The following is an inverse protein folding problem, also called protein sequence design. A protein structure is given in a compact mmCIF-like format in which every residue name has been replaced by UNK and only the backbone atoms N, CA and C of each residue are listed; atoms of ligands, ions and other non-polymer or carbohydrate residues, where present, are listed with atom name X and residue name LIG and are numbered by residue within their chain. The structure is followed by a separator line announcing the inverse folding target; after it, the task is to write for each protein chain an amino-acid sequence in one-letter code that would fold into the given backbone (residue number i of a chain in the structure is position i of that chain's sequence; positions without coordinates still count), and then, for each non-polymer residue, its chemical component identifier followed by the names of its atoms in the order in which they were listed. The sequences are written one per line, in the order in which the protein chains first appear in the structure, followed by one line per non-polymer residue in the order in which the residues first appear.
data_IF_697886963394
#
_entry.id   IF_697886963394
#
_cell.length_a   1.000
_cell.length_b   1.000
_cell.length_c   1.000
_cell.angle_alpha   90.00
_cell.angle_beta   90.00
_cell.angle_gamma   90.00
#
_symmetry.space_group_name_H-M   'P 1'
#
loop_
_entity.id
_entity.type
_entity.pdbx_description
1 polymer ?
#
# COMPACT_ATOMS: atom_id res chain seq x y z
N UNK A 1 5.15 16.08 14.86
CA UNK A 1 4.00 14.81 15.35
C UNK A 1 4.34 13.72 15.92
N UNK A 2 3.68 12.53 16.27
CA UNK A 2 4.57 10.92 16.63
C UNK A 2 3.46 9.91 16.03
N UNK A 3 4.55 9.03 15.24
CA UNK A 3 3.94 8.33 14.68
C UNK A 3 4.54 6.94 14.71
N UNK A 4 3.41 5.89 15.63
CA UNK A 4 3.57 4.52 16.21
C UNK A 4 2.76 3.18 15.36
N UNK A 5 3.03 2.36 14.26
CA UNK A 5 2.58 1.40 13.34
C UNK A 5 3.22 0.56 13.52
N UNK A 6 2.16 -0.46 13.42
CA UNK A 6 2.31 -1.49 13.22
C UNK A 6 1.94 -2.62 11.91
N UNK A 7 3.11 -2.67 11.11
CA UNK A 7 2.70 -3.50 9.49
C UNK A 7 3.04 -4.59 9.62
N UNK A 8 1.81 -5.48 8.76
CA UNK A 8 1.85 -7.08 9.46
C UNK A 8 1.55 -7.75 7.88
N UNK A 9 1.71 -8.96 7.45
CA UNK A 9 1.07 -9.76 6.67
C UNK A 9 1.33 -11.15 7.37
N UNK A 10 0.43 -12.12 6.92
CA UNK A 10 0.25 -12.88 7.48
C UNK A 10 -0.21 -14.20 5.92
N UNK A 11 0.45 -15.34 6.44
CA UNK A 11 -0.95 -16.42 5.74
C UNK A 11 -0.88 -17.87 6.27
N UNK A 12 -2.05 -18.60 6.85
CA UNK A 12 -2.64 -19.95 7.54
C UNK A 12 -2.82 -20.62 6.46
N UNK A 13 -2.24 -21.68 6.36
CA UNK A 13 -2.40 -23.09 5.82
C UNK A 13 -2.30 -24.29 6.50
N UNK A 14 -3.94 -24.61 6.18
CA UNK A 14 -3.98 -26.85 6.21
C UNK A 14 -4.40 -26.75 5.39
N UNK A 15 -3.50 -27.80 4.86
CA UNK A 15 -3.87 -29.15 3.86
C UNK A 15 -3.74 -30.50 4.70
N UNK A 16 -5.13 -30.99 4.24
CA UNK A 16 -5.62 -32.21 4.68
C UNK A 16 -5.61 -33.27 4.14
N UNK A 17 -5.18 -34.13 4.48
CA UNK A 17 -5.61 -35.95 3.15
C UNK A 17 -6.02 -36.74 4.60
N UNK A 18 -7.59 -37.39 4.26
CA UNK A 18 -8.15 -38.38 5.51
C UNK A 18 -7.78 -39.33 4.57
N UNK A 19 -7.24 -40.88 5.29
CA UNK A 19 -7.15 -42.10 5.28
C UNK A 19 -7.94 -42.71 6.14
N UNK A 20 -8.07 -43.77 6.08
CA UNK A 20 -9.35 -44.58 6.02
C UNK A 20 -9.49 -45.36 7.29
N UNK A 21 -8.58 -44.91 8.66
CA UNK A 21 -8.28 -44.91 10.04
C UNK A 21 -7.62 -43.34 10.18
N UNK A 22 -6.60 -42.69 9.44
CA UNK A 22 -6.14 -40.94 10.09
C UNK A 22 -6.46 -40.46 9.13
N UNK A 23 -6.00 -38.98 9.53
CA UNK A 23 -5.87 -38.03 8.45
C UNK A 23 -4.46 -37.20 8.89
N UNK A 24 -3.94 -37.01 7.54
CA UNK A 24 -2.45 -36.33 7.44
C UNK A 24 -2.88 -35.48 7.78
N UNK A 25 -2.20 -34.13 8.13
CA UNK A 25 -2.33 -32.63 8.50
C UNK A 25 -0.60 -32.10 8.14
N UNK A 26 -0.57 -30.72 7.03
CA UNK A 26 0.02 -29.75 6.78
C UNK A 26 0.16 -28.05 7.18
N UNK A 27 0.66 -27.70 8.11
CA UNK A 27 0.10 -26.76 8.43
C UNK A 27 1.54 -25.46 8.22
N UNK A 28 1.15 -24.86 7.43
CA UNK A 28 2.12 -23.44 7.71
C UNK A 28 1.26 -22.21 8.31
N UNK A 29 2.06 -21.76 9.33
CA UNK A 29 1.76 -20.82 9.74
C UNK A 29 3.02 -19.00 9.10
N UNK A 30 3.19 -18.61 8.12
CA UNK A 30 3.86 -17.26 7.80
C UNK A 30 3.09 -16.03 8.27
N UNK A 31 4.38 -15.41 9.30
CA UNK A 31 4.06 -14.05 9.38
C UNK A 31 5.41 -13.40 8.96
N UNK A 32 4.77 -12.21 8.63
CA UNK A 32 6.20 -10.76 8.40
C UNK A 32 5.60 -9.55 9.42
N UNK A 33 6.55 -9.38 9.92
CA UNK A 33 5.72 -7.66 10.74
C UNK A 33 6.71 -6.58 10.52
N UNK A 34 6.68 -5.39 11.25
CA UNK A 34 7.81 -5.02 11.46
C UNK A 34 6.63 -3.32 12.11
N UNK A 35 7.44 -3.55 13.23
CA UNK A 35 6.98 -2.40 14.29
C UNK A 35 7.78 -1.29 14.16
N UNK A 36 7.20 0.00 13.84
CA UNK A 36 7.59 1.36 13.78
C UNK A 36 7.64 2.47 14.72
N UNK A 37 8.67 2.79 14.62
CA UNK A 37 8.90 3.91 16.21
C UNK A 37 8.74 5.01 15.28
N UNK A 38 8.29 6.30 16.20
CA UNK A 38 8.66 7.58 15.91
C UNK A 38 9.80 7.63 15.22
N UNK A 39 9.99 8.31 14.18
CA UNK A 39 11.26 9.38 14.06
C UNK A 39 11.72 9.25 12.04
N UNK A 40 13.03 9.44 11.96
CA UNK A 40 13.51 9.12 10.48
C UNK A 40 14.31 7.84 9.88
N UNK A 41 14.92 7.08 10.86
CA UNK A 41 15.97 6.22 10.49
C UNK A 41 15.16 5.12 10.46
N UNK A 42 15.94 3.98 10.19
CA UNK A 42 15.98 2.43 10.47
C UNK A 42 14.25 2.07 11.59
N UNK A 43 13.77 1.46 10.96
CA UNK A 43 12.23 1.10 11.62
C UNK A 43 11.97 2.15 12.10
N UNK A 44 12.06 3.28 11.81
CA UNK A 44 11.18 4.25 11.94
C UNK A 44 10.15 5.33 11.05
N UNK A 45 9.07 5.86 11.48
CA UNK A 45 8.28 6.65 10.53
C UNK A 45 7.86 8.09 11.42
N UNK A 46 7.34 8.73 10.57
CA UNK A 46 6.82 10.42 11.19
C UNK A 46 6.02 11.12 10.44
N UNK A 47 5.35 10.48 9.25
CA UNK A 47 4.68 10.79 8.32
C UNK A 47 3.29 9.65 8.25
N UNK A 48 1.95 9.52 7.88
CA UNK A 48 1.12 9.10 7.58
C UNK A 48 -0.06 9.70 6.95
N UNK A 49 -0.43 9.07 5.60
CA UNK A 49 -1.58 9.05 4.78
C UNK A 49 -2.48 8.25 4.92
N UNK A 50 -3.57 8.41 5.29
CA UNK A 50 -4.86 7.23 5.02
C UNK A 50 -6.28 8.04 4.51
N UNK A 51 -6.57 7.36 3.65
CA UNK A 51 -8.11 7.64 3.31
C UNK A 51 -9.00 6.21 2.69
N UNK A 52 -10.03 6.32 2.54
CA UNK A 52 -11.03 6.02 1.71
C UNK A 52 -12.01 6.28 0.22
N UNK A 53 -11.67 6.09 -0.73
CA UNK A 53 -11.68 7.05 -1.60
C UNK A 53 -12.12 6.60 -2.54
N UNK A 54 -13.38 6.67 -3.93
CA UNK A 54 -14.16 6.04 -4.71
C UNK A 54 -13.90 6.90 -5.91
N UNK A 55 -13.51 5.88 -6.95
CA UNK A 55 -13.41 6.60 -8.38
C UNK A 55 -14.33 6.32 -9.48
N UNK A 56 -14.89 7.18 -9.88
CA UNK A 56 -16.21 7.43 -10.66
C UNK A 56 -15.80 6.56 -12.35
N UNK A 57 -16.74 5.81 -12.86
CA UNK A 57 -16.25 4.68 -13.86
C UNK A 57 -15.11 5.95 -15.39
N UNK A 58 -14.48 4.97 -15.24
CA UNK A 58 -13.12 5.38 -16.12
C UNK A 58 -11.95 6.21 -15.34
N UNK A 59 -12.42 6.64 -13.99
CA UNK A 59 -11.54 7.52 -13.39
C UNK A 59 -9.97 7.38 -13.12
N UNK A 60 -9.18 8.11 -13.42
CA UNK A 60 -7.98 7.77 -12.83
C UNK A 60 -7.48 8.49 -12.17
N UNK A 61 -6.94 8.57 -10.42
CA UNK A 61 -6.47 9.80 -10.11
C UNK A 61 -5.11 9.57 -9.65
N UNK A 62 -3.92 10.18 -9.11
CA UNK A 62 -2.32 10.70 -9.08
C UNK A 62 -2.61 11.28 -7.28
N UNK A 63 -2.01 10.03 -6.74
CA UNK A 63 -1.91 10.49 -5.76
C UNK A 63 -0.40 10.75 -5.41
N UNK A 64 -0.02 12.52 -5.41
CA UNK A 64 1.10 13.29 -5.13
C UNK A 64 1.79 13.08 -3.76
N UNK A 65 2.53 11.61 -3.65
CA UNK A 65 3.19 11.25 -2.42
C UNK A 65 4.07 12.60 -2.03
N UNK A 66 4.79 13.75 -2.60
CA UNK A 66 4.98 15.05 -1.91
C UNK A 66 4.72 16.38 -2.27
N UNK A 67 3.69 16.75 -1.19
CA UNK A 67 3.20 18.32 -1.18
C UNK A 67 1.72 18.29 -1.43
N UNK A 68 0.97 17.51 -1.58
CA UNK A 68 -0.33 17.71 -2.03
C UNK A 68 -1.69 16.72 -0.25
N UNK A 69 -0.91 15.52 -0.54
CA UNK A 69 -1.35 15.02 0.43
C UNK A 69 -1.74 15.41 2.06
N UNK A 70 -2.46 15.52 2.42
CA UNK A 70 -2.73 15.87 3.99
C UNK A 70 -2.82 15.16 4.96
N UNK A 71 -2.08 15.72 6.61
CA UNK A 71 -2.38 14.34 7.16
C UNK A 71 -4.24 14.70 7.69
N UNK A 72 -4.37 14.06 8.78
CA UNK A 72 -5.46 14.10 10.02
C UNK A 72 -5.86 15.67 10.43
N UNK A 73 -4.21 16.30 10.78
CA UNK A 73 -4.75 17.24 11.21
C UNK A 73 -4.80 19.02 10.23
N UNK A 74 -4.65 18.51 9.04
CA UNK A 74 -4.61 19.17 7.85
C UNK A 74 -3.32 19.71 7.24
N UNK A 75 -2.46 19.23 8.26
CA UNK A 75 -1.24 19.78 7.69
C UNK A 75 -0.65 18.50 6.20
N UNK A 76 0.03 19.72 5.48
CA UNK A 76 0.83 19.27 4.26
C UNK A 76 1.98 17.89 4.52
N UNK A 77 1.95 16.51 3.72
CA UNK A 77 2.21 15.34 3.32
C UNK A 77 3.65 15.76 2.22
N UNK A 78 4.51 15.66 2.81
CA UNK A 78 6.25 15.37 2.20
C UNK A 78 7.14 14.60 2.72
N UNK A 79 6.57 12.72 1.83
CA UNK A 79 6.98 11.90 2.02
C UNK A 79 8.40 11.78 1.32
N UNK A 80 10.14 11.47 2.04
CA UNK A 80 11.10 11.19 2.01
C UNK A 80 11.53 9.76 1.07
N UNK A 81 10.48 9.09 1.69
CA UNK A 81 10.42 7.83 1.84
C UNK A 81 9.38 7.13 2.08
N UNK A 82 8.87 6.35 1.70
CA UNK A 82 7.63 5.36 1.83
C UNK A 82 8.36 3.85 3.07
N UNK A 83 7.77 3.77 4.00
CA UNK A 83 7.70 2.59 4.88
C UNK A 83 6.88 1.55 5.38
N UNK A 84 5.58 2.26 4.29
CA UNK A 84 4.63 0.99 3.80
C UNK A 84 3.61 1.32 3.29
N UNK A 85 2.92 0.73 2.07
CA UNK A 85 2.27 1.22 1.47
C UNK A 85 1.09 0.12 1.59
N UNK A 86 -0.40 0.19 1.81
CA UNK A 86 -0.71 -0.84 1.82
C UNK A 86 -2.39 -0.41 0.82
N UNK A 87 -2.88 -0.61 0.16
CA UNK A 87 -3.99 -0.79 -1.13
C UNK A 87 -5.20 -1.69 -0.84
N UNK A 88 -6.21 -1.53 -0.11
CA UNK A 88 -7.20 -2.45 -0.43
C UNK A 88 -8.79 -2.11 -1.43
N UNK A 89 -8.87 -3.14 -2.23
CA UNK A 89 -10.19 -2.87 -3.17
C UNK A 89 -11.17 -3.31 -2.34
N UNK A 90 -12.48 -2.52 -2.31
CA UNK A 90 -13.84 -2.62 -1.32
C UNK A 90 -14.36 -4.03 -2.41
N UNK A 91 -14.80 -4.91 -1.56
CA UNK A 91 -15.27 -6.35 -2.13
C UNK A 91 -16.66 -6.11 -3.36
N UNK A 92 -17.23 -5.58 -3.09
CA UNK A 92 -19.22 -4.90 -3.75
C UNK A 92 -18.07 -3.82 -5.01
N UNK A 93 -17.28 -4.25 -5.41
CA UNK A 93 -16.66 -3.44 -6.80
C UNK A 93 -17.06 -4.19 -7.71
N UNK A 94 -17.63 -3.69 -8.95
CA UNK A 94 -17.40 -4.48 -10.13
C UNK A 94 -16.17 -4.44 -10.69
N UNK A 95 -15.65 -3.61 -10.95
CA UNK A 95 -14.64 -3.38 -11.35
C UNK A 95 -13.11 -3.64 -10.71
N UNK A 96 -11.81 -3.60 -11.34
CA UNK A 96 -10.66 -3.71 -10.56
C UNK A 96 -10.44 -2.37 -10.36
N UNK A 97 -9.34 -2.08 -9.11
CA UNK A 97 -8.53 -0.95 -8.66
C UNK A 97 -7.30 -1.24 -9.61
N UNK A 98 -6.70 -0.43 -10.02
CA UNK A 98 -5.19 -0.75 -10.69
C UNK A 98 -4.32 0.59 -10.03
N UNK A 99 -3.45 -0.15 -8.93
CA UNK A 99 -2.26 1.24 -8.62
C UNK A 99 -1.10 1.15 -9.41
N UNK A 100 -0.50 2.14 -9.24
CA UNK A 100 1.34 2.16 -9.70
C UNK A 100 1.55 2.69 -10.93
N UNK A 101 2.25 2.61 -11.51
CA UNK A 101 2.93 3.64 -12.52
C UNK A 101 1.92 5.08 -12.95
N UNK A 102 2.15 5.90 -12.38
CA UNK A 102 1.10 7.19 -13.15
C UNK A 102 1.94 7.37 -14.51
N UNK A 103 1.09 8.33 -15.55
CA UNK A 103 1.45 8.57 -16.76
C UNK A 103 2.30 9.73 -17.12
N UNK A 104 2.99 10.07 -16.19
CA UNK A 104 3.87 11.68 -16.25
C UNK A 104 4.57 11.06 -14.67
N UNK A 105 6.05 11.26 -14.33
CA UNK A 105 6.34 11.57 -13.14
C UNK A 105 6.19 10.38 -11.96
N UNK A 106 6.05 9.01 -12.35
CA UNK A 106 5.63 7.84 -11.82
C UNK A 106 6.25 7.74 -10.59
N UNK A 107 6.02 7.61 -9.21
CA UNK A 107 6.78 7.04 -8.58
C UNK A 107 7.17 5.34 -8.69
N UNK A 108 8.65 5.35 -9.27
CA UNK A 108 9.40 4.47 -9.50
C UNK A 108 9.32 3.26 -8.85
N UNK A 109 9.75 3.40 -7.01
CA UNK A 109 10.32 2.89 -6.24
C UNK A 109 10.32 1.69 -5.91
N UNK A 110 8.69 1.15 -6.28
CA UNK A 110 8.19 -0.13 -5.32
C UNK A 110 7.91 -1.24 -6.85
N UNK A 111 6.90 -0.33 -8.00
CA UNK A 111 6.68 -0.98 -9.28
C UNK A 111 7.45 -0.61 -10.41
N UNK A 112 9.39 -0.12 -10.21
CA UNK A 112 9.13 0.64 -11.66
C UNK A 112 8.64 1.45 -12.22
N UNK A 113 8.99 2.43 -13.44
CA UNK A 113 8.59 3.21 -13.88
C UNK A 113 6.98 2.91 -15.09
N UNK A 114 7.15 1.34 -14.77
CA UNK A 114 6.05 1.21 -15.92
C UNK A 114 4.95 0.31 -15.06
N UNK A 115 5.35 -0.17 -13.84
CA UNK A 115 4.42 -1.55 -13.59
C UNK A 115 3.33 -1.34 -12.55
N UNK A 116 2.58 -1.86 -12.88
CA UNK A 116 0.90 -1.57 -11.89
C UNK A 116 0.04 -2.89 -11.55
N UNK A 117 -0.25 -2.95 -10.32
CA UNK A 117 -0.99 -4.06 -10.12
C UNK A 117 -2.36 -3.69 -10.05
N UNK A 118 -3.35 -5.03 -10.43
CA UNK A 118 -4.69 -5.12 -10.68
C UNK A 118 -5.48 -5.85 -9.51
N UNK A 119 -5.99 -4.87 -8.66
CA UNK A 119 -6.54 -5.19 -6.99
C UNK A 119 -8.16 -5.60 -7.35
N UNK A 120 -8.57 -7.03 -7.87
CA UNK A 120 -10.06 -7.37 -7.89
C UNK A 120 -10.48 -7.29 -7.10
N UNK A 121 -12.15 -6.91 -7.01
CA UNK A 121 -13.10 -6.72 -5.66
C UNK A 121 -12.54 -7.71 -4.53
N UNK A 122 -12.01 -6.92 -3.89
CA UNK A 122 -12.02 -7.40 -2.19
C UNK A 122 -10.58 -7.82 -2.29
N UNK A 123 -9.61 -7.73 -3.25
CA UNK A 123 -8.16 -8.10 -3.36
C UNK A 123 -7.42 -6.93 -2.45
N UNK A 124 -6.34 -7.62 -1.93
CA UNK A 124 -5.47 -6.52 -0.87
C UNK A 124 -4.06 -6.09 -1.34
N UNK A 125 -3.37 -5.62 -1.44
CA UNK A 125 -1.76 -5.55 -1.25
C UNK A 125 -0.94 -4.36 -0.32
N UNK A 126 -0.02 -4.88 -0.08
CA UNK A 126 0.35 -4.65 1.29
C UNK A 126 2.11 -4.88 1.05
N UNK A 127 3.02 -3.77 1.09
CA UNK A 127 4.44 -3.76 0.63
C UNK A 127 4.88 -3.25 2.25
N UNK A 128 5.78 -3.45 2.56
CA UNK A 128 6.91 -2.34 3.98
C UNK A 128 8.00 -2.85 3.98
N UNK A 129 8.84 -1.51 4.26
CA UNK A 129 10.34 -1.86 4.94
C UNK A 129 10.47 -2.67 6.12
N UNK A 130 11.91 -3.55 5.97
CA UNK A 130 11.99 -4.37 7.35
C UNK A 130 12.70 -3.57 8.17
N UNK A 131 12.37 -3.52 9.93
CA UNK A 131 13.06 -2.31 11.23
C UNK A 131 14.72 -2.08 10.54
N UNK A 132 15.34 -3.14 10.12
CA UNK A 132 17.04 -2.16 9.63
C UNK A 132 16.85 -1.99 8.33
N UNK A 133 15.90 -1.59 7.54
CA UNK A 133 15.79 -0.60 6.41
C UNK A 133 15.94 0.70 6.49
N UNK A 134 16.94 1.30 6.37
CA UNK A 134 17.20 2.82 6.42
C UNK A 134 16.40 3.45 4.84
N UNK A 135 16.56 3.06 4.10
CA UNK A 135 16.34 2.87 2.62
C UNK A 135 14.99 3.60 2.31
N UNK A 136 14.30 2.13 2.40
CA UNK A 136 12.70 2.38 2.09
C UNK A 136 12.52 2.36 0.86
N UNK A 137 11.11 2.81 0.56
CA UNK A 137 11.25 3.32 -1.04
C UNK A 137 11.02 4.63 -1.09
N UNK A 138 12.12 5.51 -1.88
CA UNK A 138 12.54 6.64 -2.05
C UNK A 138 11.36 7.21 -2.73
N UNK A 139 10.72 8.45 -2.45
CA UNK A 139 10.13 9.40 -2.67
C UNK A 139 11.34 10.78 -3.84
N UNK A 140 11.67 10.59 -4.79
CA UNK A 140 12.65 11.40 -5.64
C UNK A 140 12.29 13.17 -4.90
N UNK A 141 13.23 13.82 -5.53
CA UNK A 141 13.24 15.02 -4.95
C UNK A 141 13.11 15.74 -6.58
N UNK A 142 11.49 15.51 -6.90
CA UNK A 142 10.80 16.16 -8.60
C UNK A 142 9.83 16.45 -7.87
N UNK A 143 8.71 17.53 -8.74
CA UNK A 143 7.86 18.24 -8.40
C UNK A 143 6.50 17.04 -8.19
N UNK A 144 6.77 15.70 -8.30
CA UNK A 144 5.23 14.73 -8.31
C UNK A 144 6.10 13.13 -8.53
N UNK A 145 6.51 12.62 -7.20
CA UNK A 145 6.51 11.40 -7.16
C UNK A 145 5.05 10.76 -7.29
N UNK A 146 4.29 10.34 -8.66
CA UNK A 146 2.77 10.06 -8.32
C UNK A 146 2.60 8.60 -8.34
N UNK A 147 1.68 8.27 -7.42
CA UNK A 147 0.77 6.96 -7.48
C UNK A 147 0.15 6.77 -7.94
N UNK A 148 -0.80 6.41 -9.09
CA UNK A 148 -1.43 6.44 -9.67
C UNK A 148 -2.17 5.16 -9.04
N UNK A 149 -3.91 5.85 -9.19
CA UNK A 149 -4.87 4.91 -8.76
C UNK A 149 -5.61 5.01 -9.82
N UNK A 150 -6.36 3.85 -10.35
CA UNK A 150 -7.60 3.91 -11.45
C UNK A 150 -8.13 2.74 -11.61
N UNK A 151 -9.72 2.93 -11.80
CA UNK A 151 -10.90 2.86 -12.32
C UNK A 151 -10.73 1.40 -13.73
N UNK A 152 -10.42 0.25 -13.30
CA UNK A 152 -10.11 -0.69 -14.77
C UNK A 152 -11.51 -0.79 -15.71
N UNK A 153 -12.34 0.36 -15.04
CA UNK A 153 -13.85 0.40 -15.89
C UNK A 153 -14.77 0.93 -16.32
N UNK A 154 -15.58 1.38 -17.22
CA UNK A 154 -16.33 2.20 -17.39
C UNK A 154 -17.99 2.28 -16.89
N UNK A 155 -18.39 1.43 -16.40
CA UNK A 155 -19.82 0.92 -16.11
C UNK A 155 -20.05 1.58 -14.69
N UNK A 156 -19.10 1.19 -13.52
CA UNK A 156 -19.38 1.76 -12.12
C UNK A 156 -18.09 2.37 -11.78
N UNK A 157 -18.17 2.64 -10.49
CA UNK A 157 -16.92 3.56 -9.62
C UNK A 157 -16.92 2.33 -8.76
N UNK A 158 -15.27 2.63 -8.26
CA UNK A 158 -14.83 1.83 -7.77
C UNK A 158 -13.95 2.09 -6.07
N UNK A 159 -14.24 1.61 -4.90
CA UNK A 159 -13.94 1.98 -3.83
C UNK A 159 -12.83 1.83 -3.48
N UNK A 160 -11.75 2.27 -3.20
CA UNK A 160 -10.40 1.33 -2.23
C UNK A 160 -10.26 2.28 -1.10
N UNK A 161 -9.44 1.66 -0.04
CA UNK A 161 -8.48 2.07 1.39
C UNK A 161 -7.58 2.10 0.91
N UNK A 162 -6.59 3.37 1.49
CA UNK A 162 -5.16 3.05 0.82
C UNK A 162 -4.79 3.79 2.55
N UNK A 163 -3.41 3.14 3.19
CA UNK A 163 -2.98 3.46 4.04
C UNK A 163 -0.96 3.62 3.56
N UNK A 164 -0.79 5.02 3.79
CA UNK A 164 0.80 4.89 3.22
C UNK A 164 1.36 5.90 4.92
N UNK A 165 2.25 5.22 5.03
CA UNK A 165 3.91 5.46 6.04
C UNK A 165 4.61 5.63 5.62
N UNK A 166 5.43 6.47 5.79
CA UNK A 166 6.66 6.73 5.50
C UNK A 166 7.06 8.18 6.75
N UNK A 167 8.79 8.84 5.90
CA UNK A 167 9.53 9.55 6.59
C UNK A 167 9.56 10.41 5.71
N UNK A 168 9.72 12.12 7.19
CA UNK A 168 10.35 13.30 6.06
C UNK A 168 11.73 13.57 5.58
N UNK A 169 12.29 12.06 5.72
CA UNK A 169 13.42 12.47 5.95
C UNK A 169 14.44 10.65 5.44
#
# INVERSE_FOLDING_TARGET
MTVSSTLSMAATVQQTKTLDLTTTQDELNFRRAVQLSSGTAAGQADKVFHDRRTLTASATEDLDLAGVLLDAFGGTITFVKIKGLFVAAAAGNTNSVVIGAAAATPWAALLNSTGTLTLRPGASFGAFAGAADAAGYAVGAGTADLLKVANSGAGSSVTYDVVIVGTSA
#
